data_IF_988881442758
#
_entry.id   IF_988881442758
#
_cell.length_a   1.000
_cell.length_b   1.000
_cell.length_c   1.000
_cell.angle_alpha   90.00
_cell.angle_beta   90.00
_cell.angle_gamma   90.00
#
_symmetry.space_group_name_H-M   'P 1'
#
loop_
_entity.id
_entity.type
_entity.pdbx_description
1 polymer ?
#
# COMPACT_ATOMS: atom_id res chain seq x y z
N UNK A 1 63.53 79.68 39.79
CA UNK A 1 63.84 79.09 41.13
C UNK A 1 61.80 79.11 41.50
N UNK A 2 61.58 77.87 42.12
CA UNK A 2 60.14 77.09 42.10
C UNK A 2 60.02 77.94 44.16
N UNK A 3 59.05 78.84 44.18
CA UNK A 3 58.82 79.40 45.26
C UNK A 3 57.72 78.94 46.02
N UNK A 4 56.57 78.66 45.26
CA UNK A 4 55.26 78.06 45.48
C UNK A 4 55.01 77.03 44.61
N UNK A 5 54.72 75.84 44.96
CA UNK A 5 54.54 74.36 44.82
C UNK A 5 53.29 73.92 45.51
N UNK A 6 52.65 73.50 44.94
CA UNK A 6 51.70 72.34 45.33
C UNK A 6 52.00 70.50 45.20
N UNK A 7 53.39 71.07 44.95
CA UNK A 7 54.01 69.66 45.09
C UNK A 7 55.87 69.98 45.76
N UNK A 8 55.18 69.48 47.30
CA UNK A 8 56.12 69.85 48.48
C UNK A 8 58.01 70.27 47.95
N UNK A 9 58.28 68.76 47.22
CA UNK A 9 59.67 68.14 46.97
C UNK A 9 59.67 69.29 45.67
N UNK A 10 59.25 69.67 44.90
CA UNK A 10 60.04 70.37 44.20
C UNK A 10 60.01 71.94 44.43
N UNK A 11 60.04 72.34 45.83
CA UNK A 11 59.90 73.61 46.24
C UNK A 11 61.29 74.06 46.01
N UNK A 12 61.99 74.83 46.01
CA UNK A 12 63.35 75.59 45.48
C UNK A 12 64.29 74.58 44.61
N UNK A 13 63.80 73.61 43.42
CA UNK A 13 64.02 73.58 42.40
C UNK A 13 64.03 74.76 40.91
N UNK A 14 64.85 74.81 40.18
CA UNK A 14 65.28 75.45 38.75
C UNK A 14 64.38 74.85 37.54
N UNK A 15 63.80 75.82 37.20
CA UNK A 15 62.78 75.43 35.86
C UNK A 15 63.78 75.32 34.26
N UNK A 16 64.77 75.97 34.59
CA UNK A 16 66.03 75.70 33.57
C UNK A 16 67.01 75.75 34.61
N UNK A 17 68.56 74.73 34.17
CA UNK A 17 69.80 74.46 34.01
C UNK A 17 70.22 76.08 34.82
N UNK A 18 70.73 76.24 36.15
CA UNK A 18 71.52 77.57 36.50
C UNK A 18 72.54 77.38 35.94
N UNK A 19 73.27 78.59 35.20
CA UNK A 19 75.47 77.82 34.97
C UNK A 19 75.87 78.17 36.62
N UNK A 20 76.55 78.24 36.40
CA UNK A 20 77.96 77.56 37.44
C UNK A 20 78.20 79.66 38.12
N UNK A 21 78.06 80.31 37.79
CA UNK A 21 78.15 81.68 38.08
C UNK A 21 77.09 82.25 38.92
N UNK A 22 76.05 81.75 38.09
CA UNK A 22 75.04 82.48 38.39
C UNK A 22 74.37 81.60 40.23
N UNK A 23 74.53 80.66 39.97
CA UNK A 23 74.34 79.44 41.06
C UNK A 23 75.42 80.00 42.37
N UNK A 24 76.93 80.71 42.18
CA UNK A 24 77.93 80.83 42.84
C UNK A 24 77.17 82.51 43.72
N UNK A 25 76.43 83.55 42.66
CA UNK A 25 76.03 84.45 43.23
C UNK A 25 74.70 84.42 44.22
N UNK A 26 73.68 83.20 44.02
CA UNK A 26 72.82 82.73 44.64
C UNK A 26 72.77 82.32 46.13
N UNK A 27 74.24 81.14 46.55
CA UNK A 27 74.44 81.04 47.33
C UNK A 27 75.04 81.76 48.02
N UNK A 28 75.85 82.84 47.37
CA UNK A 28 76.17 83.89 48.21
C UNK A 28 75.33 85.07 48.99
N UNK A 29 74.14 84.79 48.51
CA UNK A 29 72.73 85.47 49.02
C UNK A 29 72.17 85.21 49.93
N UNK A 30 72.38 84.09 50.36
CA UNK A 30 71.69 83.05 51.17
C UNK A 30 70.36 83.25 51.56
N UNK A 31 69.68 83.70 49.64
CA UNK A 31 68.06 83.79 50.12
C UNK A 31 67.40 82.16 49.96
N UNK A 32 68.37 80.83 49.86
CA UNK A 32 67.82 80.16 49.86
C UNK A 32 68.35 78.58 50.14
N UNK A 33 68.92 78.82 51.65
CA UNK A 33 70.36 78.21 52.40
C UNK A 33 70.98 77.30 51.35
N UNK A 34 70.69 75.82 51.92
CA UNK A 34 71.25 74.40 51.65
C UNK A 34 70.10 73.78 50.60
N UNK A 35 69.31 74.60 49.68
CA UNK A 35 68.38 73.73 48.74
C UNK A 35 68.94 73.25 47.55
N UNK A 36 68.45 72.56 47.05
CA UNK A 36 69.19 71.57 46.03
C UNK A 36 70.01 72.50 44.76
N UNK A 37 69.15 73.56 44.13
CA UNK A 37 68.68 74.05 43.24
C UNK A 37 68.82 73.20 41.77
N UNK A 38 68.70 72.13 41.87
CA UNK A 38 68.45 71.14 40.49
C UNK A 38 67.31 71.92 39.68
N UNK A 39 67.50 71.02 38.37
CA UNK A 39 66.26 71.60 37.83
C UNK A 39 65.18 70.33 37.83
N UNK A 40 64.14 70.98 37.48
CA UNK A 40 62.91 70.20 37.80
C UNK A 40 62.93 68.75 37.16
N UNK A 41 62.52 67.22 37.69
CA UNK A 41 62.15 66.46 37.27
C UNK A 41 61.21 66.71 35.68
N UNK A 42 61.68 67.21 35.12
CA UNK A 42 60.49 67.75 33.79
C UNK A 42 61.23 67.32 32.41
N UNK A 43 61.14 66.73 31.94
CA UNK A 43 62.03 66.19 31.04
C UNK A 43 61.06 66.20 29.06
N UNK A 44 61.75 66.68 28.46
CA UNK A 44 61.25 66.62 26.89
C UNK A 44 60.10 67.31 26.38
N UNK A 45 60.28 68.53 26.96
CA UNK A 45 59.60 69.95 26.42
C UNK A 45 59.02 69.64 24.96
N UNK A 46 57.62 69.50 24.36
CA UNK A 46 57.44 69.65 23.13
C UNK A 46 56.73 70.88 22.77
N UNK A 47 57.40 71.89 22.83
CA UNK A 47 56.22 73.39 22.71
C UNK A 47 55.10 73.30 21.96
N UNK A 48 53.96 73.51 22.28
CA UNK A 48 52.60 73.43 21.69
C UNK A 48 52.51 74.76 21.34
N UNK A 49 52.24 75.95 22.20
CA UNK A 49 52.33 77.16 21.81
C UNK A 49 52.89 77.71 22.22
N UNK A 50 52.76 79.28 22.86
CA UNK A 50 53.50 80.24 23.38
C UNK A 50 53.87 80.34 24.94
N UNK A 51 52.31 79.67 25.19
CA UNK A 51 51.85 79.16 26.37
C UNK A 51 51.91 77.94 27.07
N UNK A 52 52.04 77.30 26.44
CA UNK A 52 51.66 75.45 26.06
C UNK A 52 52.81 74.66 26.05
N UNK A 53 53.09 74.23 26.79
CA UNK A 53 54.05 72.47 26.36
C UNK A 53 53.41 71.34 26.66
N UNK A 54 53.88 70.14 25.76
CA UNK A 54 53.95 68.63 26.46
C UNK A 54 54.73 68.69 27.06
N UNK A 55 55.09 67.91 28.28
CA UNK A 55 56.00 67.31 29.05
C UNK A 55 55.96 66.14 29.89
N UNK A 56 57.24 65.72 29.69
CA UNK A 56 57.21 64.56 31.00
C UNK A 56 57.55 64.81 32.28
N UNK A 57 56.92 64.46 33.42
CA UNK A 57 56.94 64.76 34.85
C UNK A 57 56.74 63.75 35.52
N UNK A 58 58.17 63.76 36.76
CA UNK A 58 57.86 62.74 37.81
C UNK A 58 57.08 63.22 39.00
N UNK A 59 56.39 62.99 39.24
CA UNK A 59 55.71 63.67 40.50
C UNK A 59 55.52 62.77 42.00
N UNK A 60 55.67 63.44 43.13
CA UNK A 60 56.07 62.34 44.21
C UNK A 60 54.83 61.14 44.92
N UNK A 61 55.35 60.45 44.46
CA UNK A 61 54.89 59.07 44.39
C UNK A 61 54.00 58.44 43.19
N UNK A 62 54.26 59.12 41.89
CA UNK A 62 53.81 59.36 40.92
C UNK A 62 54.63 58.46 39.73
N UNK A 63 54.28 57.89 38.31
CA UNK A 63 55.22 57.22 37.25
C UNK A 63 55.62 58.34 36.53
N UNK A 64 56.46 58.26 35.68
CA UNK A 64 56.49 59.52 34.69
C UNK A 64 55.46 59.13 33.76
N UNK A 65 55.25 60.38 33.71
CA UNK A 65 53.89 60.32 32.59
C UNK A 65 53.83 61.53 32.35
N UNK A 66 53.08 62.13 30.97
CA UNK A 66 52.77 62.56 30.20
C UNK A 66 51.84 64.09 30.42
N UNK A 67 52.33 65.30 30.92
CA UNK A 67 51.59 66.23 31.59
C UNK A 67 51.50 67.34 30.51
N UNK A 68 50.36 67.87 30.24
CA UNK A 68 50.39 69.37 29.40
C UNK A 68 50.47 70.73 30.17
N UNK A 69 52.13 71.23 30.09
CA UNK A 69 52.14 72.74 31.06
C UNK A 69 51.79 73.42 30.38
N UNK A 70 50.91 74.42 31.20
CA UNK A 70 50.39 75.67 31.00
C UNK A 70 50.98 76.86 31.91
N UNK A 71 51.59 77.72 30.79
CA UNK A 71 52.12 78.57 31.70
C UNK A 71 51.55 79.91 31.68
N UNK A 72 51.49 80.75 32.80
CA UNK A 72 50.89 82.11 32.65
C UNK A 72 51.53 83.20 33.44
N UNK A 73 51.50 84.26 33.33
CA UNK A 73 52.35 85.22 33.96
C UNK A 73 50.97 85.80 34.71
N UNK A 74 51.93 85.93 36.08
CA UNK A 74 50.98 86.50 37.31
C UNK A 74 50.57 88.31 36.74
N UNK A 75 49.93 88.80 36.92
CA UNK A 75 49.35 90.20 36.90
C UNK A 75 50.48 90.89 37.66
N UNK A 76 50.77 92.13 37.27
CA UNK A 76 51.29 92.47 38.51
C UNK A 76 53.11 92.50 39.36
N UNK A 77 53.14 91.15 38.58
CA UNK A 77 54.31 90.80 39.33
C UNK A 77 55.29 90.17 38.21
N UNK A 78 56.52 89.97 38.37
CA UNK A 78 57.33 88.84 37.83
C UNK A 78 57.41 87.77 37.28
N UNK A 79 56.47 87.51 38.04
CA UNK A 79 56.18 85.64 38.72
C UNK A 79 55.03 85.24 37.65
N UNK A 80 55.79 84.00 37.33
CA UNK A 80 54.82 82.92 36.53
C UNK A 80 54.60 81.79 36.94
N UNK A 81 53.20 81.76 36.44
CA UNK A 81 52.75 80.19 37.44
C UNK A 81 52.47 78.87 36.16
N UNK A 82 53.31 78.15 35.90
CA UNK A 82 53.26 76.82 35.88
C UNK A 82 51.76 75.85 36.44
N UNK A 83 50.81 74.91 35.98
CA UNK A 83 50.28 74.33 35.83
C UNK A 83 50.33 73.34 34.80
N UNK A 84 50.24 71.88 36.18
CA UNK A 84 50.42 70.41 35.24
C UNK A 84 49.29 69.83 34.70
N UNK A 85 49.31 69.64 33.81
CA UNK A 85 47.57 68.90 33.73
C UNK A 85 48.33 67.29 32.97
N UNK A 86 47.38 66.36 33.61
CA UNK A 86 47.76 64.78 33.15
C UNK A 86 47.20 65.01 31.71
N UNK A 87 47.83 64.47 30.67
CA UNK A 87 47.71 64.41 29.46
C UNK A 87 47.03 63.22 28.84
N UNK A 88 47.18 61.99 29.63
CA UNK A 88 46.87 60.69 29.31
C UNK A 88 45.71 60.49 30.10
N UNK A 89 44.87 61.08 30.72
CA UNK A 89 44.07 60.04 31.17
C UNK A 89 42.56 60.59 30.33
N UNK A 90 42.26 61.70 29.70
CA UNK A 90 41.19 61.98 29.00
C UNK A 90 41.13 61.75 27.81
N UNK A 91 42.44 61.01 27.16
CA UNK A 91 42.49 60.83 26.12
C UNK A 91 42.24 58.95 26.12
N UNK A 92 42.94 58.15 26.86
CA UNK A 92 42.56 57.07 27.93
C UNK A 92 41.20 56.73 27.64
N UNK A 93 40.34 57.96 28.16
CA UNK A 93 38.87 57.36 28.16
C UNK A 93 38.48 57.66 27.37
N UNK A 94 38.33 58.89 26.22
CA UNK A 94 38.26 58.83 24.90
C UNK A 94 38.47 57.41 23.85
N UNK A 95 39.46 56.80 23.89
CA UNK A 95 39.88 55.69 23.53
C UNK A 95 39.18 54.76 23.72
N UNK A 96 39.19 54.39 25.65
CA UNK A 96 37.84 53.26 25.66
C UNK A 96 36.54 53.46 25.21
N UNK A 97 36.35 54.72 25.34
CA UNK A 97 34.56 55.09 24.55
C UNK A 97 34.44 54.90 22.97
N UNK A 98 35.74 55.01 22.33
CA UNK A 98 35.77 54.96 20.87
C UNK A 98 35.58 53.03 20.89
N UNK A 99 36.58 52.51 21.37
CA UNK A 99 36.66 51.26 21.51
C UNK A 99 35.50 50.51 21.50
N UNK A 100 34.83 50.50 22.14
CA UNK A 100 32.99 50.30 23.38
C UNK A 100 32.26 50.42 22.20
N UNK A 101 32.11 51.15 21.43
CA UNK A 101 31.09 51.63 20.49
C UNK A 101 31.62 50.39 19.21
N UNK A 102 33.34 51.07 18.83
CA UNK A 102 33.73 49.83 17.66
C UNK A 102 33.00 48.71 17.97
N UNK A 103 33.37 47.88 19.24
CA UNK A 103 33.14 46.99 19.44
C UNK A 103 31.59 46.92 19.29
N UNK A 104 30.48 47.67 19.68
CA UNK A 104 29.24 47.19 19.72
C UNK A 104 28.90 47.57 18.49
N UNK A 105 29.72 48.05 17.36
CA UNK A 105 28.98 47.59 15.88
C UNK A 105 29.53 46.86 15.29
N UNK A 106 30.99 46.10 15.74
CA UNK A 106 31.56 45.25 15.01
C UNK A 106 30.86 43.71 15.08
N UNK A 107 30.82 43.67 16.51
CA UNK A 107 29.70 42.49 16.63
C UNK A 107 28.72 41.96 16.87
N UNK A 108 27.67 42.73 16.33
CA UNK A 108 26.58 42.46 15.64
C UNK A 108 26.38 42.58 14.10
N UNK A 109 27.54 42.76 13.62
CA UNK A 109 27.83 42.98 12.22
C UNK A 109 28.06 41.15 12.02
N UNK A 110 29.35 41.01 12.29
CA UNK A 110 30.05 39.79 11.99
C UNK A 110 29.12 38.25 12.27
N UNK A 111 28.18 38.87 13.84
CA UNK A 111 26.93 37.97 14.08
C UNK A 111 25.81 38.13 13.01
N UNK A 112 25.33 38.90 12.62
CA UNK A 112 24.62 39.13 10.96
C UNK A 112 25.17 38.33 10.11
N UNK A 113 26.60 38.66 9.70
CA UNK A 113 27.18 37.70 8.51
C UNK A 113 27.24 36.09 9.19
N UNK A 114 27.62 35.93 10.17
CA UNK A 114 27.31 34.56 10.72
C UNK A 114 25.97 33.90 10.65
N UNK A 115 25.61 34.40 10.93
CA UNK A 115 23.85 34.07 11.33
C UNK A 115 23.15 33.81 9.26
N UNK A 116 23.56 35.02 8.65
CA UNK A 116 23.04 34.63 7.33
C UNK A 116 24.19 33.79 6.44
N UNK A 117 25.09 33.47 6.67
CA UNK A 117 26.41 32.31 6.36
C UNK A 117 25.51 30.77 6.63
N UNK A 118 25.22 30.72 8.05
CA UNK A 118 24.55 29.75 8.46
C UNK A 118 23.29 29.11 7.96
N UNK A 119 22.39 29.84 7.80
CA UNK A 119 21.11 30.17 7.48
C UNK A 119 21.25 29.29 5.80
N UNK A 120 22.16 30.28 4.90
CA UNK A 120 22.07 29.44 3.60
C UNK A 120 22.72 28.55 3.72
N UNK A 121 23.55 28.51 4.45
CA UNK A 121 24.39 26.74 4.60
C UNK A 121 23.23 25.84 4.47
N UNK A 122 22.64 26.21 5.65
CA UNK A 122 21.40 25.12 6.24
C UNK A 122 20.56 24.75 5.28
N UNK A 123 20.07 26.35 4.54
CA UNK A 123 18.63 26.10 3.45
C UNK A 123 19.38 24.81 2.44
N UNK A 124 20.45 25.36 1.80
CA UNK A 124 21.30 24.42 0.79
C UNK A 124 21.27 22.89 1.20
N UNK A 125 21.68 22.42 2.47
CA UNK A 125 21.57 21.27 3.55
C UNK A 125 20.54 20.01 3.13
N UNK A 126 18.81 21.40 3.39
CA UNK A 126 17.84 20.72 3.25
C UNK A 126 17.32 20.53 1.43
N UNK A 127 18.16 21.27 0.61
CA UNK A 127 17.68 21.21 -0.74
C UNK A 127 18.45 19.28 -1.47
N UNK A 128 19.86 19.51 -0.91
CA UNK A 128 20.39 18.26 -1.43
C UNK A 128 20.08 17.07 -0.56
N UNK A 129 19.49 17.41 0.60
CA UNK A 129 18.85 16.05 1.17
C UNK A 129 17.66 15.45 0.79
N UNK A 130 16.84 16.71 0.34
CA UNK A 130 15.33 16.53 -0.45
C UNK A 130 15.51 15.67 -1.93
N UNK A 131 16.39 16.10 -2.68
CA UNK A 131 16.84 15.97 -4.04
C UNK A 131 17.41 14.28 -3.35
N UNK A 132 18.32 14.08 -2.98
CA UNK A 132 18.74 12.41 -2.73
C UNK A 132 17.82 11.36 -2.16
N UNK A 133 16.58 12.03 -1.14
CA UNK A 133 15.50 11.79 -0.86
C UNK A 133 14.43 11.21 -1.82
N UNK A 134 14.25 12.04 -2.58
CA UNK A 134 13.20 12.01 -4.01
C UNK A 134 13.78 10.95 -5.11
N UNK A 135 15.09 10.81 -5.45
CA UNK A 135 16.02 9.80 -6.19
C UNK A 135 15.94 8.45 -5.85
N UNK A 136 16.21 8.02 -4.29
CA UNK A 136 16.13 7.39 -3.74
C UNK A 136 14.25 6.38 -4.14
N UNK A 137 13.70 7.01 -3.82
CA UNK A 137 12.04 7.21 -3.99
C UNK A 137 11.48 6.43 -5.25
N UNK A 138 12.23 7.29 -6.05
CA UNK A 138 12.19 6.87 -7.82
C UNK A 138 12.65 6.09 -7.99
N UNK A 139 14.11 5.07 -7.24
CA UNK A 139 14.83 4.06 -7.39
C UNK A 139 13.86 3.04 -7.44
N UNK A 140 13.25 3.31 -5.99
CA UNK A 140 12.77 1.81 -5.57
C UNK A 140 10.98 1.87 -6.23
N UNK A 141 10.28 3.32 -6.53
CA UNK A 141 9.22 3.34 -7.40
C UNK A 141 9.58 2.11 -8.47
N UNK A 142 10.57 2.53 -9.12
CA UNK A 142 10.99 1.76 -10.44
C UNK A 142 11.25 0.20 -10.53
N UNK A 143 11.86 -0.12 -8.98
CA UNK A 143 12.13 -1.43 -8.75
C UNK A 143 10.76 -2.18 -8.27
N UNK A 144 9.99 -1.65 -7.67
CA UNK A 144 8.80 -2.18 -7.36
C UNK A 144 8.11 -2.54 -8.36
N UNK A 145 7.86 -1.55 -9.52
CA UNK A 145 7.01 -1.04 -10.60
C UNK A 145 7.72 -2.40 -11.57
N UNK A 146 9.10 -2.50 -11.75
CA UNK A 146 9.42 -3.68 -12.56
C UNK A 146 9.21 -4.96 -11.60
N UNK A 147 9.52 -5.44 -10.30
CA UNK A 147 9.15 -6.28 -9.55
C UNK A 147 7.65 -7.20 -9.52
N UNK A 148 6.75 -6.06 -9.26
CA UNK A 148 5.11 -5.73 -9.56
C UNK A 148 4.90 -6.46 -11.18
N UNK A 149 5.22 -5.77 -12.16
CA UNK A 149 5.12 -6.59 -13.85
C UNK A 149 5.44 -7.42 -13.69
N UNK A 150 6.33 -7.90 -13.40
CA UNK A 150 7.20 -9.40 -13.46
C UNK A 150 6.08 -10.48 -12.58
N UNK A 151 5.86 -10.25 -12.03
CA UNK A 151 4.60 -10.87 -10.64
C UNK A 151 3.63 -10.91 -11.31
N UNK A 152 3.24 -10.00 -11.86
CA UNK A 152 1.89 -10.01 -12.70
C UNK A 152 2.24 -10.60 -14.39
N UNK A 153 2.94 -10.84 -14.86
CA UNK A 153 2.94 -11.41 -16.15
C UNK A 153 3.70 -12.91 -16.13
N UNK A 154 3.95 -13.50 -14.73
CA UNK A 154 3.95 -15.24 -14.39
C UNK A 154 2.49 -15.24 -13.86
N UNK A 155 1.87 -14.37 -12.77
CA UNK A 155 0.41 -15.07 -12.77
C UNK A 155 -0.46 -15.23 -13.96
N UNK A 156 -0.21 -14.19 -14.60
CA UNK A 156 -0.87 -14.62 -15.98
C UNK A 156 -0.61 -15.54 -16.77
N UNK A 157 0.50 -15.93 -16.87
CA UNK A 157 1.30 -17.12 -17.95
C UNK A 157 0.38 -18.32 -17.13
N UNK A 158 0.49 -18.26 -15.78
CA UNK A 158 -0.25 -19.60 -14.70
C UNK A 158 -1.77 -19.75 -14.76
N UNK A 159 -2.02 -18.54 -14.71
CA UNK A 159 -3.95 -18.64 -15.46
C UNK A 159 -3.76 -19.27 -16.04
N UNK A 160 -3.14 -18.97 -17.22
CA UNK A 160 -3.53 -19.10 -18.86
C UNK A 160 -3.46 -20.85 -18.58
N UNK A 161 -2.65 -21.14 -17.94
CA UNK A 161 -2.04 -22.68 -18.41
C UNK A 161 -2.64 -23.59 -17.58
N UNK A 162 -3.32 -23.44 -16.57
CA UNK A 162 -4.73 -23.62 -15.39
C UNK A 162 -6.14 -23.63 -16.15
N UNK A 163 -6.60 -22.27 -16.96
CA UNK A 163 -7.11 -22.76 -17.55
C UNK A 163 -7.37 -23.57 -18.72
N UNK A 164 -6.25 -23.64 -19.20
CA UNK A 164 -6.04 -24.64 -20.82
C UNK A 164 -6.07 -25.93 -20.47
N UNK A 165 -5.81 -26.51 -19.16
CA UNK A 165 -5.59 -27.52 -18.06
C UNK A 165 -7.07 -28.13 -17.88
N UNK A 166 -7.96 -27.29 -17.15
CA UNK A 166 -9.49 -27.27 -17.06
C UNK A 166 -10.25 -27.52 -18.07
N UNK A 167 -9.82 -27.06 -19.18
CA UNK A 167 -10.82 -26.74 -20.43
C UNK A 167 -10.29 -28.39 -21.32
N UNK A 168 -9.41 -28.90 -21.15
CA UNK A 168 -8.48 -29.95 -21.31
C UNK A 168 -9.29 -31.44 -20.53
N UNK A 169 -9.83 -30.96 -19.26
CA UNK A 169 -9.98 -31.90 -18.31
C UNK A 169 -11.36 -31.84 -18.90
N UNK A 170 -12.23 -30.83 -18.88
CA UNK A 170 -13.45 -30.81 -19.12
C UNK A 170 -14.12 -31.84 -20.52
N UNK A 171 -13.19 -31.93 -21.55
CA UNK A 171 -13.36 -32.26 -22.76
C UNK A 171 -13.12 -33.88 -22.76
N UNK A 172 -11.77 -34.38 -21.65
CA UNK A 172 -11.78 -36.05 -21.61
C UNK A 172 -12.95 -36.27 -20.67
N UNK A 173 -13.86 -35.31 -20.21
CA UNK A 173 -14.90 -36.13 -18.85
C UNK A 173 -15.79 -36.02 -19.79
N UNK A 174 -15.88 -35.65 -21.24
CA UNK A 174 -17.32 -35.72 -21.62
C UNK A 174 -16.85 -37.25 -22.97
N UNK A 175 -15.66 -36.84 -23.17
CA UNK A 175 -15.40 -38.16 -23.78
C UNK A 175 -15.06 -39.55 -22.90
N UNK A 176 -15.02 -39.33 -21.39
CA UNK A 176 -15.00 -40.71 -20.94
C UNK A 176 -16.79 -40.96 -20.79
N UNK A 177 -17.24 -39.72 -20.11
CA UNK A 177 -18.86 -40.32 -20.31
C UNK A 177 -19.50 -40.76 -21.69
N UNK A 178 -19.32 -40.26 -22.83
CA UNK A 178 -19.59 -41.06 -24.18
C UNK A 178 -19.21 -42.32 -24.47
N UNK A 179 -17.63 -42.57 -23.79
CA UNK A 179 -17.11 -43.87 -23.99
C UNK A 179 -17.86 -45.07 -22.77
N UNK A 180 -18.19 -44.50 -21.70
CA UNK A 180 -19.03 -45.19 -20.86
C UNK A 180 -20.46 -45.51 -21.38
N UNK A 181 -20.95 -44.55 -21.89
CA UNK A 181 -22.49 -44.78 -22.52
C UNK A 181 -22.33 -45.43 -23.76
N UNK A 182 -21.30 -45.66 -24.52
CA UNK A 182 -21.38 -46.52 -25.58
C UNK A 182 -20.72 -47.70 -25.28
N UNK A 183 -20.17 -48.11 -24.06
CA UNK A 183 -19.78 -49.60 -23.30
C UNK A 183 -20.99 -50.01 -23.43
N UNK A 184 -21.77 -48.91 -21.92
CA UNK A 184 -22.78 -49.50 -21.46
C UNK A 184 -24.05 -49.98 -22.86
N UNK A 185 -24.40 -49.23 -23.71
CA UNK A 185 -25.16 -49.58 -24.86
C UNK A 185 -24.73 -50.90 -25.25
N UNK A 186 -23.26 -51.02 -25.85
CA UNK A 186 -23.36 -52.76 -26.50
C UNK A 186 -23.24 -53.62 -25.62
N UNK A 187 -23.17 -53.32 -24.19
CA UNK A 187 -23.25 -54.59 -23.19
C UNK A 187 -25.35 -55.17 -22.74
N UNK A 188 -25.81 -54.24 -23.16
CA UNK A 188 -27.07 -53.85 -23.26
C UNK A 188 -27.78 -54.50 -24.72
N UNK A 189 -27.08 -54.05 -25.57
CA UNK A 189 -27.71 -54.44 -27.25
C UNK A 189 -27.18 -55.93 -27.23
N UNK A 190 -26.38 -56.26 -26.56
CA UNK A 190 -25.26 -58.07 -26.46
C UNK A 190 -26.82 -58.53 -25.72
N UNK A 191 -27.51 -58.56 -24.72
CA UNK A 191 -28.41 -58.74 -23.67
C UNK A 191 -29.72 -58.67 -24.58
N UNK A 192 -29.91 -57.66 -25.08
CA UNK A 192 -31.40 -57.41 -26.21
C UNK A 192 -31.47 -58.66 -27.10
N UNK A 193 -29.97 -58.25 -27.34
CA UNK A 193 -29.85 -59.68 -28.83
C UNK A 193 -30.09 -60.76 -28.51
N UNK A 194 -29.61 -61.39 -27.52
CA UNK A 194 -30.20 -62.73 -26.51
C UNK A 194 -31.37 -62.65 -26.18
N UNK A 195 -32.32 -61.38 -25.18
CA UNK A 195 -33.82 -61.36 -25.41
C UNK A 195 -34.59 -61.05 -26.50
N UNK A 196 -34.16 -61.09 -27.86
CA UNK A 196 -35.07 -60.90 -28.62
C UNK A 196 -35.05 -62.36 -29.51
N UNK A 197 -33.41 -63.12 -29.28
CA UNK A 197 -33.32 -64.59 -30.26
C UNK A 197 -34.38 -65.14 -29.90
N UNK A 198 -34.36 -65.07 -28.27
CA UNK A 198 -35.80 -66.29 -27.86
C UNK A 198 -37.44 -66.33 -28.41
N UNK A 199 -37.95 -65.38 -28.22
CA UNK A 199 -39.08 -65.42 -29.29
C UNK A 199 -39.08 -65.55 -31.01
N UNK A 200 -38.26 -64.99 -30.92
CA UNK A 200 -37.45 -65.22 -32.43
C UNK A 200 -37.59 -66.99 -32.48
N UNK A 201 -37.25 -67.40 -31.92
CA UNK A 201 -36.93 -68.81 -31.84
C UNK A 201 -38.08 -69.67 -31.56
N UNK A 202 -38.89 -69.06 -30.53
CA UNK A 202 -40.76 -69.31 -30.45
C UNK A 202 -41.26 -69.48 -31.68
N UNK A 203 -41.68 -67.91 -32.32
CA UNK A 203 -41.95 -67.79 -33.32
C UNK A 203 -42.01 -69.30 -34.59
N UNK A 204 -40.37 -69.17 -34.85
CA UNK A 204 -40.66 -69.94 -35.70
C UNK A 204 -41.11 -71.63 -35.76
N UNK A 205 -40.83 -72.54 -34.07
CA UNK A 205 -41.50 -73.18 -34.24
C UNK A 205 -42.86 -73.21 -34.37
N UNK A 206 -43.47 -72.16 -33.76
CA UNK A 206 -45.22 -72.38 -33.73
C UNK A 206 -45.46 -71.95 -35.05
N UNK A 207 -44.55 -71.32 -35.70
CA UNK A 207 -44.95 -71.46 -37.26
C UNK A 207 -44.68 -72.77 -38.59
N UNK A 208 -43.76 -73.54 -37.79
CA UNK A 208 -43.51 -74.97 -38.60
C UNK A 208 -44.77 -75.84 -38.00
N UNK A 209 -45.35 -75.28 -36.54
CA UNK A 209 -46.72 -76.23 -35.72
C UNK A 209 -47.64 -75.97 -36.90
N UNK A 210 -47.77 -74.57 -37.04
CA UNK A 210 -48.96 -73.87 -37.92
C UNK A 210 -49.09 -74.55 -38.83
N UNK A 211 -48.23 -74.62 -39.84
CA UNK A 211 -47.99 -75.27 -40.60
C UNK A 211 -48.42 -77.01 -41.04
N UNK A 212 -47.93 -77.50 -39.95
CA UNK A 212 -48.47 -79.49 -39.83
C UNK A 212 -50.17 -79.29 -39.21
N UNK A 213 -50.12 -78.45 -38.42
CA UNK A 213 -51.69 -78.34 -37.62
C UNK A 213 -52.59 -77.66 -39.49
N UNK A 214 -52.39 -76.98 -40.07
CA UNK A 214 -53.00 -77.09 -41.40
C UNK A 214 -53.33 -78.22 -42.63
N UNK A 215 -52.28 -78.82 -42.52
CA UNK A 215 -51.89 -79.59 -43.02
C UNK A 215 -52.67 -81.11 -42.93
N UNK A 216 -52.71 -81.46 -41.33
CA UNK A 216 -53.98 -82.09 -40.91
C UNK A 216 -55.23 -81.55 -40.65
N UNK A 217 -55.62 -80.31 -41.38
CA UNK A 217 -56.83 -79.91 -41.34
C UNK A 217 -57.29 -79.66 -39.86
N UNK A 218 -56.50 -78.98 -39.01
CA UNK A 218 -56.96 -78.71 -37.67
C UNK A 218 -56.35 -77.20 -37.40
N UNK A 219 -57.52 -76.56 -38.11
CA UNK A 219 -57.22 -75.41 -38.14
C UNK A 219 -57.53 -74.51 -37.31
N UNK A 220 -58.38 -74.41 -35.93
CA UNK A 220 -58.37 -74.27 -34.46
C UNK A 220 -57.03 -74.28 -33.85
N UNK A 221 -55.80 -75.32 -34.02
CA UNK A 221 -54.46 -75.36 -33.49
C UNK A 221 -53.95 -74.56 -34.07
N UNK A 222 -54.04 -74.25 -35.39
CA UNK A 222 -52.89 -73.10 -36.19
C UNK A 222 -53.56 -72.01 -35.88
N UNK A 223 -54.71 -71.59 -35.73
CA UNK A 223 -54.70 -70.49 -35.51
C UNK A 223 -54.60 -69.58 -34.23
N UNK A 224 -54.40 -70.58 -33.09
CA UNK A 224 -53.50 -70.75 -31.42
C UNK A 224 -52.17 -69.98 -31.87
N UNK A 225 -51.58 -70.67 -32.50
CA UNK A 225 -50.17 -70.70 -32.89
C UNK A 225 -49.48 -69.13 -33.77
N UNK A 226 -50.63 -69.12 -34.74
CA UNK A 226 -50.50 -67.90 -35.12
C UNK A 226 -50.74 -66.83 -34.48
N UNK A 227 -52.03 -66.49 -33.50
CA UNK A 227 -52.19 -65.41 -31.91
C UNK A 227 -51.22 -65.33 -31.52
N UNK A 228 -50.30 -66.99 -30.97
CA UNK A 228 -48.86 -66.67 -30.27
C UNK A 228 -47.88 -66.02 -30.64
N UNK A 229 -47.72 -65.90 -32.17
CA UNK A 229 -46.77 -65.49 -33.01
C UNK A 229 -46.78 -63.74 -32.81
N UNK A 230 -48.10 -63.65 -33.08
CA UNK A 230 -48.72 -62.08 -33.28
C UNK A 230 -47.91 -60.86 -31.81
N UNK A 231 -48.57 -62.03 -30.95
CA UNK A 231 -48.54 -61.47 -29.71
C UNK A 231 -46.83 -61.37 -29.15
N UNK A 232 -45.85 -62.31 -29.58
CA UNK A 232 -44.19 -62.88 -29.71
C UNK A 232 -43.57 -61.66 -30.40
N UNK A 233 -44.24 -60.87 -31.61
CA UNK A 233 -43.55 -60.04 -32.39
C UNK A 233 -44.30 -58.39 -32.03
N UNK A 234 -45.49 -58.42 -30.86
CA UNK A 234 -45.98 -57.39 -30.56
C UNK A 234 -44.62 -56.96 -29.62
N UNK A 235 -43.93 -58.51 -28.45
CA UNK A 235 -43.28 -57.87 -27.61
C UNK A 235 -41.80 -57.45 -28.01
N UNK A 236 -41.34 -58.06 -29.24
CA UNK A 236 -40.38 -57.78 -30.03
C UNK A 236 -39.89 -56.73 -30.06
N UNK A 237 -41.41 -55.56 -30.84
CA UNK A 237 -41.37 -54.36 -31.42
C UNK A 237 -41.66 -53.75 -29.47
N UNK A 238 -41.68 -54.10 -28.62
CA UNK A 238 -41.33 -53.11 -27.53
C UNK A 238 -40.06 -53.26 -27.05
N UNK A 239 -39.59 -54.19 -27.01
CA UNK A 239 -37.73 -54.20 -26.68
C UNK A 239 -36.43 -53.51 -27.65
N UNK A 240 -37.51 -53.44 -28.51
CA UNK A 240 -36.69 -53.27 -30.09
C UNK A 240 -37.06 -51.02 -29.80
N UNK A 241 -38.00 -50.50 -29.05
CA UNK A 241 -38.16 -49.46 -29.22
C UNK A 241 -37.79 -48.80 -27.92
N UNK A 242 -37.68 -49.77 -26.75
CA UNK A 242 -36.80 -49.55 -25.28
C UNK A 242 -35.10 -49.31 -26.07
N UNK A 243 -34.64 -50.40 -26.37
CA UNK A 243 -33.59 -50.20 -26.98
C UNK A 243 -33.21 -48.74 -28.00
N UNK A 244 -33.86 -48.14 -28.48
CA UNK A 244 -34.13 -46.89 -29.40
C UNK A 244 -34.17 -46.23 -28.73
N UNK A 245 -35.04 -46.12 -27.98
CA UNK A 245 -35.12 -44.76 -26.72
C UNK A 245 -33.73 -44.66 -25.87
N UNK A 246 -33.21 -45.74 -25.10
CA UNK A 246 -31.57 -45.73 -24.86
C UNK A 246 -30.88 -45.08 -25.59
N UNK A 247 -30.62 -45.44 -27.01
CA UNK A 247 -29.45 -44.88 -28.11
C UNK A 247 -29.71 -43.57 -28.18
N UNK A 248 -30.97 -43.01 -27.95
CA UNK A 248 -31.46 -41.52 -28.42
C UNK A 248 -30.95 -40.61 -26.95
N UNK A 249 -31.22 -41.21 -26.27
CA UNK A 249 -30.86 -40.21 -24.90
C UNK A 249 -30.00 -38.84 -24.54
N UNK A 250 -29.31 -38.48 -25.74
CA UNK A 250 -28.29 -37.29 -25.57
C UNK A 250 -27.95 -36.24 -26.38
N UNK A 251 -29.44 -35.95 -27.02
CA UNK A 251 -29.37 -34.90 -28.21
C UNK A 251 -30.36 -33.66 -27.38
N UNK A 252 -31.50 -33.61 -26.09
CA UNK A 252 -32.26 -32.69 -25.59
C UNK A 252 -32.04 -31.64 -24.81
N UNK A 253 -31.53 -30.72 -24.83
CA UNK A 253 -31.25 -29.58 -23.69
C UNK A 253 -32.15 -29.68 -22.56
N UNK A 254 -31.85 -29.21 -21.24
CA UNK A 254 -33.10 -29.66 -20.47
C UNK A 254 -33.27 -28.10 -20.64
N UNK A 255 -34.55 -27.50 -20.42
CA UNK A 255 -35.26 -26.57 -20.20
C UNK A 255 -35.89 -26.44 -18.76
N UNK A 256 -37.02 -25.27 -18.84
CA UNK A 256 -37.68 -25.47 -17.49
C UNK A 256 -38.86 -26.14 -18.03
N UNK A 257 -39.24 -27.16 -17.56
CA UNK A 257 -40.03 -27.63 -17.34
C UNK A 257 -41.41 -27.65 -16.05
N UNK A 258 -42.69 -27.35 -16.43
CA UNK A 258 -43.57 -27.25 -15.46
C UNK A 258 -44.11 -29.34 -14.87
N UNK A 259 -43.64 -29.41 -13.68
CA UNK A 259 -43.67 -30.32 -13.67
C UNK A 259 -45.32 -31.58 -13.29
N UNK A 260 -46.31 -30.58 -13.21
CA UNK A 260 -47.78 -30.75 -12.86
C UNK A 260 -48.21 -31.18 -14.81
N UNK A 261 -47.74 -30.50 -15.17
CA UNK A 261 -47.95 -30.53 -16.64
C UNK A 261 -47.80 -32.23 -17.07
N UNK A 262 -46.35 -32.44 -16.50
CA UNK A 262 -45.49 -33.79 -16.70
C UNK A 262 -46.59 -35.32 -16.55
N UNK A 263 -46.65 -34.55 -14.85
CA UNK A 263 -47.68 -35.49 -14.26
C UNK A 263 -49.29 -36.14 -14.92
N UNK A 264 -49.49 -34.80 -15.32
CA UNK A 264 -51.16 -34.90 -15.95
C UNK A 264 -50.52 -35.86 -17.31
N UNK A 265 -49.83 -35.45 -18.24
CA UNK A 265 -49.08 -35.89 -19.22
C UNK A 265 -49.39 -37.72 -18.97
N UNK A 266 -48.53 -37.94 -18.10
CA UNK A 266 -48.11 -39.19 -17.76
C UNK A 266 -49.49 -39.79 -17.43
N UNK A 267 -50.60 -39.87 -16.58
CA UNK A 267 -51.59 -40.54 -16.06
C UNK A 267 -52.44 -40.31 -17.27
N UNK A 268 -52.65 -39.80 -18.42
CA UNK A 268 -53.69 -39.59 -19.24
C UNK A 268 -52.80 -40.87 -20.30
N UNK A 269 -51.89 -40.65 -20.26
CA UNK A 269 -51.54 -42.19 -21.10
C UNK A 269 -51.18 -43.64 -20.80
N UNK A 270 -51.41 -43.33 -19.18
CA UNK A 270 -51.95 -44.89 -18.20
C UNK A 270 -53.40 -44.75 -18.23
N UNK A 271 -54.22 -43.80 -18.52
CA UNK A 271 -55.66 -43.97 -18.99
C UNK A 271 -55.87 -45.66 -19.70
N UNK A 272 -55.39 -45.35 -20.91
CA UNK A 272 -55.89 -46.03 -21.95
C UNK A 272 -55.27 -47.67 -21.33
N UNK A 273 -54.22 -48.23 -20.40
CA UNK A 273 -53.91 -49.55 -21.00
C UNK A 273 -54.55 -49.68 -19.17
N UNK A 274 -54.61 -48.71 -18.23
CA UNK A 274 -54.64 -49.51 -16.63
C UNK A 274 -56.05 -48.99 -16.47
N UNK A 275 -57.20 -48.86 -17.74
CA UNK A 275 -58.94 -48.35 -17.02
C UNK A 275 -59.12 -49.56 -15.53
N UNK A 276 -59.26 -48.46 -14.82
CA UNK A 276 -59.82 -48.87 -13.46
C UNK A 276 -58.95 -49.12 -12.25
N UNK A 277 -57.36 -48.98 -12.52
CA UNK A 277 -56.86 -49.41 -11.81
C UNK A 277 -56.15 -48.32 -11.38
N UNK A 278 -56.02 -47.06 -12.00
CA UNK A 278 -55.86 -45.61 -11.93
C UNK A 278 -55.94 -45.33 -10.34
N UNK A 279 -57.17 -45.51 -9.40
CA UNK A 279 -57.49 -45.22 -8.23
C UNK A 279 -56.47 -45.89 -7.27
N UNK A 280 -55.82 -46.33 -7.13
CA UNK A 280 -54.95 -46.87 -6.43
C UNK A 280 -53.62 -46.08 -6.62
N UNK A 281 -53.40 -44.88 -7.90
CA UNK A 281 -52.17 -43.92 -7.74
C UNK A 281 -52.95 -42.39 -7.07
N UNK A 282 -52.60 -42.67 -5.40
CA UNK A 282 -52.69 -41.06 -4.91
C UNK A 282 -51.84 -39.99 -5.04
N UNK A 283 -52.10 -39.38 -6.22
CA UNK A 283 -51.27 -38.38 -6.84
C UNK A 283 -51.77 -36.89 -6.14
N UNK A 284 -50.76 -36.44 -5.52
CA UNK A 284 -50.84 -34.83 -4.91
C UNK A 284 -50.44 -34.02 -6.01
N UNK A 285 -50.84 -33.26 -7.06
CA UNK A 285 -50.40 -32.67 -8.05
C UNK A 285 -49.24 -31.42 -7.21
N UNK A 286 -48.43 -31.23 -7.45
CA UNK A 286 -47.67 -30.08 -7.14
C UNK A 286 -48.37 -28.15 -8.04
N UNK A 287 -48.28 -27.40 -6.87
CA UNK A 287 -47.98 -25.96 -7.61
C UNK A 287 -47.69 -26.02 -9.69
N UNK A 288 -48.61 -25.13 -10.21
CA UNK A 288 -47.87 -24.86 -11.31
C UNK A 288 -46.69 -24.27 -11.71
N UNK A 289 -46.10 -23.76 -10.24
CA UNK A 289 -45.07 -22.71 -10.41
C UNK A 289 -43.61 -23.87 -10.06
N UNK A 290 -44.16 -24.88 -9.93
CA UNK A 290 -42.82 -25.42 -9.77
C UNK A 290 -42.56 -26.53 -10.98
N UNK A 291 -40.91 -25.69 -11.30
CA UNK A 291 -40.46 -26.23 -12.59
C UNK A 291 -38.81 -26.58 -12.35
N UNK A 292 -38.78 -27.63 -13.66
CA UNK A 292 -37.82 -28.79 -13.14
C UNK A 292 -36.99 -28.45 -14.54
N UNK A 293 -35.70 -28.55 -14.71
CA UNK A 293 -34.84 -28.86 -15.55
C UNK A 293 -34.92 -29.85 -16.13
N UNK A 294 -35.06 -29.57 -17.61
CA UNK A 294 -35.10 -31.31 -18.02
C UNK A 294 -35.94 -31.28 -19.47
N UNK A 295 -36.29 -32.54 -19.48
CA UNK A 295 -37.28 -32.63 -20.81
C UNK A 295 -38.37 -33.19 -20.85
N UNK A 296 -39.42 -32.39 -21.32
CA UNK A 296 -40.90 -32.60 -20.67
C UNK A 296 -41.06 -34.63 -20.76
N UNK A 297 -41.40 -34.98 -22.38
CA UNK A 297 -41.13 -35.99 -22.87
C UNK A 297 -39.94 -37.01 -21.87
N UNK A 298 -39.02 -37.04 -21.85
CA UNK A 298 -38.02 -37.54 -20.67
C UNK A 298 -38.96 -37.65 -19.23
N UNK A 299 -39.38 -36.85 -18.88
CA UNK A 299 -40.02 -36.98 -17.16
C UNK A 299 -41.20 -37.11 -17.74
N UNK A 300 -41.73 -37.54 -18.25
CA UNK A 300 -43.34 -38.15 -19.04
C UNK A 300 -42.78 -39.37 -18.71
N UNK A 301 -42.41 -39.80 -19.35
CA UNK A 301 -41.37 -41.32 -19.87
C UNK A 301 -41.22 -41.97 -18.42
N UNK A 302 -40.34 -41.10 -17.35
CA UNK A 302 -39.69 -41.61 -16.02
C UNK A 302 -41.10 -41.81 -15.23
N UNK A 303 -42.00 -41.11 -15.12
CA UNK A 303 -43.21 -41.38 -14.21
C UNK A 303 -44.09 -42.15 -14.88
N UNK A 304 -44.27 -42.42 -16.24
CA UNK A 304 -45.02 -43.27 -16.89
C UNK A 304 -44.22 -45.05 -16.09
N UNK A 305 -42.98 -45.29 -16.44
CA UNK A 305 -42.15 -46.12 -16.13
C UNK A 305 -42.65 -46.55 -14.50
N UNK A 306 -42.64 -45.55 -13.32
CA UNK A 306 -42.40 -45.29 -12.20
C UNK A 306 -44.29 -45.50 -11.92
N UNK A 307 -45.27 -45.21 -12.62
CA UNK A 307 -46.49 -45.83 -12.21
C UNK A 307 -46.68 -46.58 -12.49
N UNK A 308 -46.30 -47.07 -13.97
CA UNK A 308 -46.55 -48.93 -14.52
C UNK A 308 -45.73 -49.57 -13.11
N UNK A 309 -44.27 -49.76 -13.13
CA UNK A 309 -43.81 -51.17 -11.90
C UNK A 309 -44.52 -50.38 -10.48
N UNK A 310 -45.36 -49.48 -10.17
CA UNK A 310 -46.14 -49.26 -8.85
C UNK A 310 -47.45 -49.75 -9.27
N UNK A 311 -48.12 -49.90 -10.43
CA UNK A 311 -49.38 -50.52 -10.49
C UNK A 311 -49.21 -51.97 -10.69
N UNK A 312 -48.15 -52.49 -11.16
CA UNK A 312 -47.74 -53.74 -11.31
C UNK A 312 -47.60 -54.18 -9.81
N UNK A 313 -46.81 -53.62 -9.23
CA UNK A 313 -46.48 -54.37 -7.46
C UNK A 313 -47.43 -54.10 -6.72
N UNK A 314 -48.58 -53.87 -7.38
CA UNK A 314 -49.91 -53.75 -6.05
C UNK A 314 -51.27 -55.18 -6.98
N UNK A 315 -50.56 -55.86 -8.01
CA UNK A 315 -51.04 -56.88 -8.74
C UNK A 315 -51.46 -57.76 -7.56
N UNK A 316 -52.52 -58.61 -7.20
CA UNK A 316 -53.04 -59.58 -5.99
C UNK A 316 -53.34 -58.95 -4.54
N UNK A 317 -53.23 -57.35 -4.72
CA UNK A 317 -53.16 -56.41 -3.11
C UNK A 317 -54.67 -55.92 -2.78
N UNK A 318 -55.18 -56.72 -2.27
CA UNK A 318 -56.96 -55.63 -2.20
C UNK A 318 -56.50 -54.26 -1.39
N UNK A 319 -57.38 -53.08 -1.46
CA UNK A 319 -56.55 -52.00 -0.86
C UNK A 319 -55.79 -51.24 -1.04
N UNK A 320 -54.28 -51.78 -1.80
CA UNK A 320 -53.29 -51.90 -1.10
C UNK A 320 -53.09 -49.54 -2.55
N UNK A 321 -52.18 -48.80 -1.87
CA UNK A 321 -52.43 -47.48 -2.67
C UNK A 321 -50.75 -47.29 -2.80
N UNK A 322 -50.49 -46.45 -3.65
CA UNK A 322 -48.99 -45.50 -3.87
C UNK A 322 -49.34 -44.24 -3.95
N UNK A 323 -48.99 -43.60 -3.04
CA UNK A 323 -48.87 -41.94 -2.66
C UNK A 323 -47.62 -41.06 -3.80
N UNK A 324 -47.80 -40.49 -4.39
CA UNK A 324 -47.08 -39.22 -5.42
C UNK A 324 -46.86 -37.74 -4.80
N UNK A 325 -46.21 -37.76 -4.51
CA UNK A 325 -46.14 -35.85 -4.15
C UNK A 325 -44.64 -35.30 -4.53
N UNK A 326 -44.88 -34.22 -4.51
CA UNK A 326 -43.26 -32.82 -5.22
C UNK A 326 -43.47 -32.03 -4.21
N UNK A 327 -42.41 -31.65 -3.87
CA UNK A 327 -42.14 -30.11 -2.94
C UNK A 327 -40.86 -29.56 -3.72
N UNK A 328 -40.49 -28.40 -3.28
CA UNK A 328 -39.10 -27.40 -3.40
C UNK A 328 -38.60 -27.81 -2.48
N UNK A 329 -37.01 -28.14 -2.89
CA UNK A 329 -36.14 -28.62 -2.28
C UNK A 329 -35.36 -26.99 -1.53
#
# INVERSE_FOLDING_TARGET
VVLITSVPSWRFLTTEPLSRPVLAEIRASQQFGDAPLVPLPITRPQALSSDVALVHAITPGGSDAEYLRLSTAVPSTPWRLDYLVPAEAPIAAAQREMRLLALGLLVPLLALAAYLLWRRQSAQMRITAEQAARAELERRVVERTQDLSLARDRLQAEIADHRSTEARLQVMQQDLVQANRLATLGQVAAGVAHEINQPVATIRAYADNARVFLERKQSASAEENLGAIAALTERIGAITEELKAFARKGRTAAEPVELRSVIEGAVVLLRSRFAGRLDALAIKLPPSALKVMGNRLRLEQVLINLFQNALEALDGRDGARVEVSAAET
#
